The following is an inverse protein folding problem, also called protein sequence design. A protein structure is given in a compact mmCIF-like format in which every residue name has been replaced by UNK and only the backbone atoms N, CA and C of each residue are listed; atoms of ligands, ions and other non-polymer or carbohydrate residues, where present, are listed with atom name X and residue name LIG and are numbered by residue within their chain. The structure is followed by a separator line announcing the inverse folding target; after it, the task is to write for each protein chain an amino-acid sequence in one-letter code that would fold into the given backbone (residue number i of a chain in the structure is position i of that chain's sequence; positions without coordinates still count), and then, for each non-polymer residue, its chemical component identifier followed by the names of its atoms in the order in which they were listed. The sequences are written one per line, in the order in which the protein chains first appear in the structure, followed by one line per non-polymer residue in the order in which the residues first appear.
data_IF_023462351165
#
_entry.id   IF_023462351165
#
_cell.length_a   1.000
_cell.length_b   1.000
_cell.length_c   1.000
_cell.angle_alpha   90.00
_cell.angle_beta   90.00
_cell.angle_gamma   90.00
#
_symmetry.space_group_name_H-M   'P 1'
#
loop_
_entity.id
_entity.type
_entity.pdbx_description
1 polymer ?
#
# COMPACT_ATOMS: atom_id res chain seq x y z
N UNK A 1 9.69 -7.47 -2.01
CA UNK A 1 10.03 -9.01 -2.54
C UNK A 1 10.42 -10.20 -1.26
N UNK A 2 9.38 -11.07 -1.06
CA UNK A 2 9.84 -12.10 -0.58
C UNK A 2 11.47 -12.75 -0.99
N UNK A 3 12.13 -12.73 -0.22
CA UNK A 3 13.59 -13.51 -0.32
C UNK A 3 12.94 -14.83 -0.03
N UNK A 4 12.79 -15.80 -1.26
CA UNK A 4 12.81 -17.44 -0.84
C UNK A 4 14.38 -17.51 -0.50
N UNK A 5 14.72 -18.60 0.31
CA UNK A 5 15.95 -19.30 0.80
C UNK A 5 15.44 -20.62 0.15
N UNK A 6 16.48 -20.76 -1.12
CA UNK A 6 15.96 -22.09 -1.75
C UNK A 6 15.66 -23.33 -0.73
N UNK A 7 14.52 -23.95 -0.17
CA UNK A 7 14.46 -25.68 0.54
C UNK A 7 16.10 -25.73 0.36
N UNK A 8 16.22 -26.72 1.45
CA UNK A 8 17.37 -27.74 1.74
C UNK A 8 16.72 -28.78 0.74
N UNK A 9 17.79 -29.73 0.16
CA UNK A 9 17.15 -30.83 -0.33
C UNK A 9 17.04 -32.03 0.81
N UNK A 10 16.11 -31.94 1.71
CA UNK A 10 15.91 -32.89 2.52
C UNK A 10 15.45 -34.02 1.91
N UNK A 11 15.60 -35.06 1.79
CA UNK A 11 15.22 -36.39 1.22
C UNK A 11 14.15 -36.84 1.15
N UNK A 12 12.78 -36.08 0.59
CA UNK A 12 11.42 -36.57 0.66
C UNK A 12 11.84 -37.85 -0.57
N UNK A 13 11.38 -38.97 -0.07
CA UNK A 13 11.05 -39.87 -1.09
C UNK A 13 9.78 -39.32 -1.53
N UNK A 14 10.05 -39.52 -3.44
CA UNK A 14 8.86 -39.06 -3.78
C UNK A 14 7.36 -39.99 -4.09
N UNK A 15 6.42 -40.17 -3.16
CA UNK A 15 5.68 -40.61 -3.83
C UNK A 15 4.80 -40.95 -4.71
N UNK A 16 5.05 -41.75 -5.71
CA UNK A 16 4.40 -41.98 -6.81
C UNK A 16 2.75 -41.54 -6.51
N UNK A 17 1.82 -40.33 -7.03
CA UNK A 17 1.06 -40.37 -6.83
C UNK A 17 0.12 -40.76 -8.23
N UNK A 18 -0.50 -41.45 -8.28
CA UNK A 18 -1.62 -42.03 -9.07
C UNK A 18 -2.11 -40.99 -10.13
N UNK A 19 -2.23 -41.12 -11.33
CA UNK A 19 -2.00 -39.56 -12.41
C UNK A 19 -3.61 -39.62 -12.45
N UNK A 20 -3.76 -38.57 -12.06
CA UNK A 20 -5.31 -37.79 -12.37
C UNK A 20 -5.88 -38.26 -14.15
N UNK A 21 -7.03 -39.43 -14.34
CA UNK A 21 -7.48 -39.68 -15.54
C UNK A 21 -7.56 -38.87 -16.00
N UNK A 22 -8.16 -37.77 -15.60
CA UNK A 22 -8.54 -36.46 -16.32
C UNK A 22 -7.68 -35.55 -17.11
N UNK A 23 -6.26 -36.02 -16.92
CA UNK A 23 -5.41 -35.25 -17.19
C UNK A 23 -4.94 -35.97 -18.60
N UNK A 24 -5.04 -37.31 -18.70
CA UNK A 24 -4.77 -38.08 -19.60
C UNK A 24 -5.14 -38.25 -20.89
N UNK A 25 -6.41 -38.04 -21.24
CA UNK A 25 -7.13 -38.34 -22.55
C UNK A 25 -6.52 -37.13 -23.97
N UNK A 26 -5.76 -36.03 -23.50
CA UNK A 26 -5.66 -34.93 -24.50
C UNK A 26 -4.62 -34.69 -24.62
N UNK A 27 -3.41 -35.29 -23.92
CA UNK A 27 -1.81 -34.79 -24.50
C UNK A 27 -1.03 -36.21 -24.98
N UNK A 28 -0.83 -36.67 -26.20
CA UNK A 28 -0.02 -37.45 -26.02
C UNK A 28 1.63 -37.77 -25.62
N UNK A 29 1.87 -36.76 -24.79
CA UNK A 29 3.35 -36.78 -24.43
C UNK A 29 3.65 -37.34 -22.96
N UNK A 30 3.72 -38.94 -23.50
CA UNK A 30 4.10 -39.76 -22.55
C UNK A 30 4.72 -39.74 -21.57
N UNK A 31 4.76 -39.88 -20.30
CA UNK A 31 5.79 -40.21 -19.33
C UNK A 31 5.49 -39.08 -18.31
N UNK A 32 4.37 -38.40 -18.43
CA UNK A 32 4.30 -37.61 -17.47
C UNK A 32 3.27 -38.53 -15.67
N UNK A 33 3.77 -40.01 -15.20
CA UNK A 33 3.76 -40.25 -14.44
C UNK A 33 3.75 -40.04 -12.99
N UNK A 34 4.44 -38.46 -12.88
CA UNK A 34 4.86 -38.17 -11.86
C UNK A 34 4.63 -36.84 -11.78
N UNK A 35 4.06 -36.16 -10.37
CA UNK A 35 3.89 -34.65 -10.40
C UNK A 35 5.11 -34.09 -10.77
N UNK A 36 4.88 -33.13 -11.53
CA UNK A 36 6.54 -31.79 -11.61
C UNK A 36 7.07 -31.51 -11.07
N UNK A 37 8.16 -31.20 -11.21
CA UNK A 37 9.42 -31.36 -10.56
C UNK A 37 9.25 -29.80 -9.29
N UNK A 38 9.16 -29.41 -7.98
CA UNK A 38 9.05 -28.57 -7.61
C UNK A 38 10.06 -27.20 -8.07
N UNK A 39 11.10 -27.83 -7.51
CA UNK A 39 12.44 -27.20 -7.27
C UNK A 39 13.62 -27.04 -8.66
N UNK A 40 13.26 -27.83 -9.65
CA UNK A 40 14.07 -27.68 -10.75
C UNK A 40 13.37 -27.56 -11.69
N UNK A 41 14.01 -27.27 -13.03
CA UNK A 41 13.19 -27.27 -14.82
C UNK A 41 13.12 -28.88 -15.09
N UNK A 42 11.89 -28.88 -15.55
CA UNK A 42 11.18 -30.27 -15.95
C UNK A 42 12.73 -30.76 -16.88
N UNK A 43 13.05 -32.11 -17.52
CA UNK A 43 14.05 -32.23 -18.21
C UNK A 43 13.22 -32.13 -19.58
N UNK A 44 11.97 -32.21 -19.98
CA UNK A 44 11.51 -31.85 -21.53
C UNK A 44 10.32 -30.86 -21.40
N UNK A 45 9.49 -30.55 -22.27
CA UNK A 45 8.50 -29.50 -22.72
C UNK A 45 6.98 -30.34 -22.08
N UNK A 46 6.37 -29.42 -21.15
CA UNK A 46 4.68 -30.09 -21.41
C UNK A 46 3.84 -29.03 -22.33
N UNK A 47 2.73 -29.99 -22.66
CA UNK A 47 1.39 -29.20 -23.34
C UNK A 47 1.21 -27.29 -22.59
N UNK A 48 1.02 -26.70 -23.33
CA UNK A 48 0.36 -25.92 -22.61
C UNK A 48 -1.00 -25.64 -21.96
N UNK A 49 -1.69 -26.55 -21.95
CA UNK A 49 -2.88 -27.05 -21.27
C UNK A 49 -2.50 -27.73 -19.90
N UNK A 50 -1.55 -28.03 -20.36
CA UNK A 50 -0.89 -29.06 -19.23
C UNK A 50 0.22 -28.19 -18.24
N UNK A 51 0.94 -27.40 -18.36
CA UNK A 51 1.68 -26.52 -17.82
C UNK A 51 -0.21 -25.61 -16.71
N UNK A 52 -0.51 -24.96 -17.85
CA UNK A 52 -1.84 -24.13 -17.26
C UNK A 52 -2.57 -24.89 -15.92
N UNK A 53 -3.00 -26.03 -15.90
CA UNK A 53 -3.48 -27.06 -15.09
C UNK A 53 -2.60 -27.11 -13.98
N UNK A 54 -1.56 -27.38 -13.87
CA UNK A 54 -0.42 -27.40 -12.78
C UNK A 54 -0.30 -25.95 -12.07
N UNK A 55 -0.46 -25.21 -12.78
CA UNK A 55 -0.16 -23.77 -11.69
C UNK A 55 -1.91 -23.18 -11.33
N UNK A 56 -2.49 -23.73 -12.15
CA UNK A 56 -4.41 -23.36 -11.85
C UNK A 56 -4.53 -23.84 -10.46
N UNK A 57 -4.03 -25.61 -10.32
CA UNK A 57 -4.42 -25.91 -9.56
C UNK A 57 -3.37 -25.89 -8.23
N UNK A 58 -2.49 -25.42 -8.34
CA UNK A 58 -1.53 -24.91 -7.05
C UNK A 58 -2.33 -23.36 -6.46
N UNK A 59 -2.27 -22.85 -7.69
CA UNK A 59 -3.34 -21.36 -7.19
C UNK A 59 -4.49 -21.48 -6.06
N UNK A 60 -5.60 -22.29 -6.32
CA UNK A 60 -6.53 -22.83 -5.89
C UNK A 60 -6.48 -22.74 -4.55
N UNK A 61 -5.21 -23.32 -3.32
CA UNK A 61 -5.13 -23.11 -2.92
C UNK A 61 -4.76 -21.66 -1.89
N UNK A 62 -4.82 -20.93 -2.60
CA UNK A 62 -4.47 -19.51 -2.21
C UNK A 62 -6.57 -18.88 -1.54
N UNK A 63 -6.29 -17.92 -1.00
CA UNK A 63 -7.33 -18.01 -0.43
C UNK A 63 -8.24 -16.52 -0.96
N UNK A 64 -9.57 -16.66 -0.51
CA UNK A 64 -10.40 -15.78 -1.34
C UNK A 64 -9.79 -14.46 -1.59
N UNK A 65 -10.09 -14.16 -1.80
CA UNK A 65 -9.66 -12.63 -2.10
C UNK A 65 -10.51 -11.50 -1.56
N UNK A 66 -12.02 -11.92 -1.84
CA UNK A 66 -13.55 -11.03 -1.21
C UNK A 66 -13.38 -11.00 -0.11
N UNK A 67 -12.77 -12.21 0.70
CA UNK A 67 -12.95 -12.10 2.14
C UNK A 67 -11.42 -11.98 3.03
N UNK A 68 -10.39 -11.53 2.19
CA UNK A 68 -9.32 -10.60 2.52
C UNK A 68 -9.77 -9.23 3.33
N UNK A 69 -9.65 -8.86 4.53
CA UNK A 69 -10.27 -7.60 5.37
C UNK A 69 -8.63 -7.54 5.56
N UNK A 70 -7.57 -7.84 5.05
CA UNK A 70 -6.19 -7.21 5.42
C UNK A 70 -5.46 -6.36 4.75
N UNK A 71 -6.05 -6.72 3.29
CA UNK A 71 -4.91 -5.58 2.12
C UNK A 71 -5.54 -4.79 2.19
N UNK A 72 -4.68 -3.92 1.41
CA UNK A 72 -5.33 -2.55 1.20
C UNK A 72 -5.60 -2.77 -0.47
N UNK A 73 -5.34 -3.38 -1.34
CA UNK A 73 -5.05 -3.58 -2.33
C UNK A 73 -6.05 -4.30 -3.32
N UNK A 74 -6.94 -3.61 -3.96
CA UNK A 74 -8.13 -3.52 -5.01
C UNK A 74 -8.10 -4.93 -5.39
N UNK A 75 -9.00 -5.84 -5.47
CA UNK A 75 -8.98 -7.36 -5.70
C UNK A 75 -10.63 -7.67 -6.53
N UNK A 76 -10.98 -6.73 -7.34
CA UNK A 76 -11.76 -6.21 -7.89
C UNK A 76 -11.64 -5.19 -9.14
N UNK A 77 -12.26 -5.72 -10.10
CA UNK A 77 -12.40 -4.74 -11.47
C UNK A 77 -13.06 -5.16 -12.56
N UNK A 78 -14.46 -4.45 -12.88
CA UNK A 78 -14.93 -4.25 -13.96
C UNK A 78 -14.60 -5.54 -14.89
N UNK A 79 -15.05 -6.53 -15.68
CA UNK A 79 -14.40 -7.83 -16.61
C UNK A 79 -14.04 -6.98 -17.98
N UNK A 80 -14.52 -5.73 -18.35
CA UNK A 80 -13.87 -4.69 -19.28
C UNK A 80 -12.35 -4.42 -19.41
N UNK A 81 -12.10 -4.11 -18.30
CA UNK A 81 -10.71 -3.50 -17.69
C UNK A 81 -9.81 -4.92 -17.49
N UNK A 82 -10.25 -5.97 -17.60
CA UNK A 82 -10.10 -7.45 -17.63
C UNK A 82 -9.12 -7.26 -19.07
N UNK A 83 -10.22 -7.53 -20.17
CA UNK A 83 -10.49 -7.77 -21.25
C UNK A 83 -8.69 -6.73 -22.11
N UNK A 84 -8.94 -5.34 -21.15
CA UNK A 84 -8.04 -4.09 -21.69
C UNK A 84 -6.75 -4.63 -21.32
N UNK A 85 -7.00 -4.83 -20.03
CA UNK A 85 -5.46 -5.46 -19.58
C UNK A 85 -4.38 -6.57 -20.06
N UNK A 86 -5.81 -7.26 -20.03
CA UNK A 86 -4.86 -8.23 -21.60
C UNK A 86 -4.37 -8.38 -22.62
N UNK A 87 -5.15 -7.45 -23.31
CA UNK A 87 -4.83 -6.29 -24.72
C UNK A 87 -3.16 -5.53 -24.49
N UNK A 88 -3.13 -5.11 -23.29
CA UNK A 88 -2.07 -4.16 -22.92
C UNK A 88 -1.19 -4.81 -22.66
N UNK A 89 -0.81 -6.17 -22.25
CA UNK A 89 0.22 -7.36 -21.38
C UNK A 89 1.82 -6.68 -22.10
N UNK A 90 1.31 -6.73 -23.40
CA UNK A 90 2.75 -6.13 -24.23
C UNK A 90 3.37 -5.18 -23.92
N UNK A 91 2.82 -4.37 -23.61
CA UNK A 91 2.81 -2.65 -23.92
C UNK A 91 4.16 -2.65 -22.63
N UNK A 92 5.85 -2.00 -22.44
CA UNK A 92 6.39 -1.89 -21.73
C UNK A 92 6.42 -0.11 -21.48
N UNK A 93 6.40 0.46 -20.33
CA UNK A 93 6.41 1.91 -20.08
C UNK A 93 7.99 2.50 -20.70
N UNK A 94 9.04 1.66 -20.60
CA UNK A 94 10.30 2.80 -21.16
C UNK A 94 10.13 3.03 -22.53
N UNK A 95 9.06 1.90 -23.41
CA UNK A 95 9.68 1.95 -24.98
C UNK A 95 8.63 3.10 -25.37
N UNK A 96 8.83 4.35 -24.85
CA UNK A 96 8.14 5.05 -25.03
C UNK A 96 8.01 5.50 -26.33
N UNK A 97 8.73 5.46 -27.48
CA UNK A 97 9.01 5.60 -28.77
C UNK A 97 8.07 4.78 -29.94
N UNK A 98 8.20 2.97 -29.19
CA UNK A 98 7.36 2.21 -29.90
C UNK A 98 6.12 2.28 -29.34
N UNK A 99 5.44 2.66 -27.81
CA UNK A 99 4.44 2.55 -27.26
C UNK A 99 3.95 3.92 -26.66
N UNK A 100 3.81 5.05 -28.12
CA UNK A 100 3.49 6.68 -27.47
C UNK A 100 2.10 6.61 -27.19
N UNK A 101 1.26 6.13 -27.23
CA UNK A 101 -0.24 6.97 -26.40
C UNK A 101 -0.19 5.96 -25.61
N UNK A 102 0.65 4.59 -24.75
CA UNK A 102 0.75 4.17 -23.66
C UNK A 102 1.43 5.62 -22.90
N UNK A 103 2.68 5.87 -23.11
CA UNK A 103 3.41 7.05 -22.73
C UNK A 103 1.81 8.46 -22.25
N UNK A 104 1.58 8.86 -23.21
CA UNK A 104 -0.03 9.50 -23.06
C UNK A 104 -0.32 9.44 -22.19
N UNK A 105 -1.01 8.30 -22.11
CA UNK A 105 -1.83 8.05 -20.88
C UNK A 105 -1.20 8.02 -19.90
N UNK A 106 -0.08 7.49 -19.41
CA UNK A 106 0.62 7.84 -17.97
C UNK A 106 0.54 9.54 -17.81
N UNK A 107 0.88 10.27 -18.76
CA UNK A 107 0.68 11.88 -18.85
C UNK A 107 -0.82 12.32 -18.58
N UNK A 108 -1.33 11.69 -19.07
CA UNK A 108 -2.81 12.35 -18.74
C UNK A 108 -3.16 11.79 -17.55
N UNK A 109 -2.82 10.70 -16.81
CA UNK A 109 -3.04 10.17 -15.47
C UNK A 109 -2.36 11.36 -14.41
N UNK A 110 -1.19 11.82 -14.69
CA UNK A 110 -0.46 12.62 -13.97
C UNK A 110 -0.93 13.98 -14.00
N UNK A 111 -1.33 14.57 -15.05
CA UNK A 111 -2.46 15.68 -15.10
C UNK A 111 -3.53 15.85 -14.61
N UNK A 112 -4.48 14.47 -14.70
CA UNK A 112 -5.72 14.31 -13.74
C UNK A 112 -5.43 14.43 -12.14
N UNK A 113 -4.20 13.38 -11.49
CA UNK A 113 -3.83 13.60 -10.77
C UNK A 113 -3.55 14.90 -10.10
N UNK A 114 -2.85 15.90 -10.73
CA UNK A 114 -2.23 17.09 -10.44
C UNK A 114 -3.64 17.58 -10.55
N UNK A 115 -4.13 18.18 -10.85
CA UNK A 115 -5.43 18.78 -11.10
C UNK A 115 -6.29 17.84 -10.00
N UNK A 116 -6.64 16.83 -9.64
CA UNK A 116 -7.18 16.14 -8.46
C UNK A 116 -6.83 16.88 -7.37
N UNK A 117 -5.53 17.32 -7.25
CA UNK A 117 -4.79 17.62 -5.57
C UNK A 117 -4.30 18.97 -6.16
N UNK A 118 -4.84 19.79 -6.59
CA UNK A 118 -4.45 21.22 -6.51
C UNK A 118 -3.60 21.46 -6.74
N UNK A 119 -2.73 21.21 -7.48
CA UNK A 119 -1.55 21.45 -8.37
C UNK A 119 -1.70 22.70 -9.07
N UNK A 120 -0.25 23.29 -8.98
CA UNK A 120 -0.45 25.22 -9.22
C UNK A 120 -0.42 25.08 -10.63
N UNK A 121 0.01 24.32 -11.47
CA UNK A 121 -0.13 24.38 -12.63
C UNK A 121 -0.31 22.58 -13.26
N UNK A 122 -1.34 22.16 -13.38
CA UNK A 122 -1.69 20.82 -13.74
C UNK A 122 -1.04 20.21 -15.15
N UNK A 123 -0.77 21.22 -16.25
CA UNK A 123 -0.26 20.84 -17.19
C UNK A 123 1.66 20.61 -17.14
N UNK A 124 2.47 21.22 -16.19
CA UNK A 124 3.35 21.49 -15.39
C UNK A 124 3.84 20.67 -14.96
N UNK A 125 2.74 19.84 -14.04
CA UNK A 125 3.47 19.41 -13.00
C UNK A 125 4.07 17.90 -13.42
N UNK A 126 4.97 17.81 -12.81
CA UNK A 126 5.83 16.64 -13.27
C UNK A 126 6.02 15.58 -12.25
N UNK A 127 5.35 14.24 -12.75
CA UNK A 127 5.32 13.09 -11.95
C UNK A 127 5.55 11.74 -13.27
N UNK A 128 5.18 10.56 -12.56
CA UNK A 128 5.20 9.11 -13.01
C UNK A 128 4.61 8.51 -12.76
N UNK A 129 4.24 7.57 -13.25
CA UNK A 129 3.75 6.25 -12.91
C UNK A 129 5.11 4.87 -12.33
N UNK A 130 4.55 4.66 -10.59
CA UNK A 130 5.35 3.40 -10.35
C UNK A 130 5.07 2.21 -10.27
N UNK A 131 5.65 0.92 -9.56
CA UNK A 131 4.99 -0.40 -9.42
C UNK A 131 3.81 -0.30 -8.13
N UNK A 132 3.88 0.63 -7.70
CA UNK A 132 2.90 1.15 -6.42
C UNK A 132 4.43 1.93 -5.56
N UNK A 133 3.31 2.47 -4.24
CA UNK A 133 3.47 3.41 -3.48
C UNK A 133 5.02 3.23 -2.61
N UNK A 134 5.60 2.09 -2.62
CA UNK A 134 6.57 1.73 -1.92
C UNK A 134 7.86 2.29 -3.07
N UNK A 135 7.86 1.95 -4.53
CA UNK A 135 8.62 2.69 -5.02
C UNK A 135 8.47 4.19 -4.86
N UNK A 136 7.21 4.50 -5.26
CA UNK A 136 6.62 6.35 -5.29
C UNK A 136 7.58 6.80 -4.02
N UNK A 137 7.57 6.22 -2.98
CA UNK A 137 7.77 6.71 -1.77
C UNK A 137 9.58 7.14 -1.63
N UNK A 138 10.51 6.26 -2.29
CA UNK A 138 11.73 5.61 -2.20
C UNK A 138 11.87 7.36 -3.45
N UNK A 139 11.34 7.25 -4.72
CA UNK A 139 11.31 8.49 -5.69
C UNK A 139 11.37 9.78 -5.06
N UNK A 140 10.29 10.22 -4.00
CA UNK A 140 10.27 11.15 -3.63
C UNK A 140 11.11 11.37 -2.03
N UNK A 141 11.54 10.38 -1.57
CA UNK A 141 12.83 10.71 -0.64
C UNK A 141 14.02 10.97 -1.34
N UNK A 142 14.79 9.80 -2.30
CA UNK A 142 14.97 10.92 -3.17
C UNK A 142 15.75 12.00 -3.72
N UNK A 143 13.80 12.41 -4.33
CA UNK A 143 14.03 13.93 -4.31
C UNK A 143 14.57 14.93 -3.36
N UNK A 144 14.03 14.74 -2.45
CA UNK A 144 14.16 15.44 -1.10
C UNK A 144 15.56 15.71 -0.39
N UNK A 145 16.23 14.26 -0.12
CA UNK A 145 17.35 14.18 -0.48
C UNK A 145 18.30 14.57 -1.13
N UNK A 146 18.52 14.63 -2.66
CA UNK A 146 18.87 15.86 -3.18
C UNK A 146 18.77 17.43 -3.63
N UNK A 147 17.52 17.41 -3.08
CA UNK A 147 17.02 18.97 -3.15
C UNK A 147 18.03 19.39 -1.97
N UNK A 148 18.13 18.30 -0.72
CA UNK A 148 19.08 18.95 0.26
C UNK A 148 20.05 19.40 0.42
N UNK A 149 20.89 18.01 -0.36
CA UNK A 149 22.40 17.84 -0.75
C UNK A 149 22.57 19.24 -1.68
N UNK A 150 21.81 19.94 -2.76
CA UNK A 150 21.98 20.94 -3.45
C UNK A 150 22.34 22.18 -2.42
N UNK A 151 21.44 22.06 -1.62
CA UNK A 151 21.30 23.64 -0.67
C UNK A 151 22.69 23.39 0.10
N UNK A 152 22.74 22.21 0.40
CA UNK A 152 23.81 22.22 1.61
C UNK A 152 25.16 21.43 1.23
N UNK A 153 25.71 22.06 -0.10
CA UNK A 153 26.99 21.30 -0.83
C UNK A 153 27.94 21.73 -0.55
N UNK A 154 28.58 22.43 0.30
CA UNK A 154 29.61 23.17 1.60
C UNK A 154 29.67 22.19 2.76
N UNK A 155 28.74 21.95 3.05
CA UNK A 155 28.60 20.95 4.21
C UNK A 155 29.04 19.46 4.12
N UNK A 156 28.06 18.74 2.84
CA UNK A 156 28.02 17.45 2.71
C UNK A 156 28.25 17.05 1.39
N UNK A 157 29.37 15.89 0.69
CA UNK A 157 29.70 14.99 1.80
C UNK A 157 30.48 15.44 2.92
N UNK A 158 30.32 15.39 4.40
CA UNK A 158 30.58 15.56 5.50
C UNK A 158 31.05 15.74 6.89
N UNK A 159 30.52 16.60 7.47
CA UNK A 159 29.70 16.33 8.76
C UNK A 159 28.43 16.46 9.12
N UNK A 160 27.59 16.69 8.34
CA UNK A 160 26.06 16.77 7.84
C UNK A 160 25.53 15.46 7.83
N UNK A 161 24.49 15.05 8.56
CA UNK A 161 24.10 14.09 8.85
C UNK A 161 22.70 13.80 7.68
N UNK A 162 21.64 13.72 6.77
CA UNK A 162 20.43 14.25 6.31
C UNK A 162 19.64 13.15 7.28
N UNK A 163 18.58 13.76 7.63
CA UNK A 163 17.50 12.79 8.46
C UNK A 163 16.31 13.18 7.80
N UNK A 164 15.33 11.94 8.40
CA UNK A 164 13.94 12.74 7.90
C UNK A 164 13.01 12.34 8.96
N UNK A 165 11.98 13.29 9.31
CA UNK A 165 10.56 12.83 10.51
C UNK A 165 9.66 12.87 9.51
N UNK A 166 8.32 11.56 10.32
CA UNK A 166 8.06 10.86 10.40
C UNK A 166 7.62 10.28 11.48
N UNK A 167 5.86 10.34 11.41
CA UNK A 167 5.49 9.19 12.41
C UNK A 167 5.71 8.18 12.73
N UNK A 168 5.91 6.86 13.53
CA UNK A 168 5.77 5.56 14.21
C UNK A 168 4.69 5.00 13.38
N UNK A 169 3.77 5.38 12.88
CA UNK A 169 2.60 4.70 11.80
C UNK A 169 3.26 4.59 10.24
N UNK A 170 4.23 4.90 9.48
CA UNK A 170 5.05 4.54 9.06
C UNK A 170 4.84 3.68 8.16
N UNK A 171 4.75 3.07 6.94
CA UNK A 171 4.72 1.90 5.97
C UNK A 171 6.26 1.63 5.86
N UNK A 172 6.77 0.35 5.98
CA UNK A 172 7.92 0.13 5.76
C UNK A 172 8.96 1.03 4.88
N UNK A 173 8.43 1.28 3.75
CA UNK A 173 8.89 1.15 2.78
C UNK A 173 9.63 2.95 3.00
N UNK A 174 9.52 3.20 4.36
CA UNK A 174 10.36 5.11 4.53
C UNK A 174 11.36 4.59 5.19
N UNK A 175 11.27 3.32 6.32
CA UNK A 175 12.28 2.71 6.72
C UNK A 175 13.56 2.17 5.61
N UNK A 176 13.02 1.49 4.47
CA UNK A 176 14.00 1.22 3.79
C UNK A 176 14.62 2.02 3.16
N UNK A 177 13.71 3.39 2.86
CA UNK A 177 14.27 4.68 2.34
C UNK A 177 15.53 4.79 2.98
N UNK A 178 15.27 5.29 4.64
CA UNK A 178 16.09 5.60 5.42
C UNK A 178 17.40 5.07 5.25
N UNK A 179 17.03 3.67 5.47
CA UNK A 179 18.46 2.55 5.67
C UNK A 179 19.08 2.45 3.96
N UNK A 180 18.41 1.97 2.75
CA UNK A 180 19.64 2.40 1.91
C UNK A 180 19.78 3.80 1.14
N UNK A 181 19.03 4.76 1.89
CA UNK A 181 19.97 5.70 1.40
C UNK A 181 20.88 6.57 2.47
N UNK A 182 20.98 6.38 3.01
CA UNK A 182 21.56 6.82 4.77
C UNK A 182 21.15 8.13 4.73
N UNK A 183 19.92 7.88 5.48
CA UNK A 183 19.29 8.94 6.17
C UNK A 183 18.94 8.76 7.41
N UNK A 184 18.99 9.01 8.29
CA UNK A 184 18.78 9.30 9.41
C UNK A 184 17.03 9.14 9.61
N UNK A 185 16.76 8.12 10.24
CA UNK A 185 14.98 7.94 10.21
C UNK A 185 14.93 8.84 11.87
N UNK A 186 13.91 9.71 12.03
CA UNK A 186 13.84 10.58 12.80
C UNK A 186 11.94 10.39 13.46
N UNK A 187 11.96 9.07 14.06
CA UNK A 187 10.64 8.80 14.82
C UNK A 187 9.70 9.35 15.77
N UNK A 188 8.76 9.80 15.03
CA UNK A 188 7.65 10.03 16.31
C UNK A 188 7.31 9.09 16.88
N UNK A 189 7.39 8.51 18.01
CA UNK A 189 6.41 7.38 18.68
C UNK A 189 5.40 7.93 18.81
N UNK A 190 4.13 6.81 18.72
CA UNK A 190 2.76 6.58 19.33
C UNK A 190 3.13 6.64 20.66
N UNK A 191 2.48 7.48 21.46
CA UNK A 191 1.59 7.72 22.64
C UNK A 191 0.80 8.26 23.19
N UNK A 192 -0.04 7.34 24.80
CA UNK A 192 -1.21 7.54 24.87
C UNK A 192 -2.13 6.87 23.57
N UNK A 193 -3.01 7.82 23.87
CA UNK A 193 -4.23 7.77 22.46
C UNK A 193 -4.11 8.41 21.20
N UNK A 194 -2.67 8.98 21.19
CA UNK A 194 -1.51 9.61 19.91
C UNK A 194 -1.32 8.67 18.96
N UNK A 195 -1.34 8.14 17.72
CA UNK A 195 -1.00 6.94 17.12
C UNK A 195 -0.39 7.41 15.72
N UNK A 196 -0.46 8.72 15.51
CA UNK A 196 0.27 9.18 14.37
C UNK A 196 1.19 10.84 14.59
N UNK A 197 2.01 11.05 13.57
CA UNK A 197 2.70 12.63 13.54
C UNK A 197 1.53 13.76 14.01
N UNK A 198 2.35 14.39 14.81
CA UNK A 198 1.66 15.71 15.08
C UNK A 198 2.82 17.00 15.08
N UNK A 199 2.04 18.02 14.36
CA UNK A 199 2.87 19.21 14.57
C UNK A 199 4.00 19.78 15.17
N UNK A 200 3.23 19.67 16.47
CA UNK A 200 4.81 20.32 17.80
C UNK A 200 5.69 19.40 17.43
N UNK A 201 5.58 17.63 17.25
CA UNK A 201 6.36 16.86 17.70
C UNK A 201 7.41 16.84 16.29
N UNK A 202 6.51 17.48 15.31
CA UNK A 202 7.59 17.46 14.14
C UNK A 202 8.47 18.64 13.87
N UNK A 203 7.89 19.43 14.50
CA UNK A 203 8.83 20.83 14.28
C UNK A 203 9.83 20.69 15.08
N UNK A 204 9.83 19.89 16.47
CA UNK A 204 10.75 19.80 17.50
C UNK A 204 12.11 18.86 16.84
N UNK A 205 11.40 17.96 16.37
CA UNK A 205 12.81 17.20 15.64
C UNK A 205 13.69 17.44 14.60
N UNK A 206 13.10 18.74 13.97
CA UNK A 206 13.90 19.31 12.76
C UNK A 206 15.03 19.94 13.15
N UNK A 207 15.69 19.74 12.62
CA UNK A 207 17.40 20.51 12.55
C UNK A 207 17.20 21.07 10.95
N UNK A 208 18.82 21.46 10.53
CA UNK A 208 19.51 22.04 9.68
C UNK A 208 19.82 20.98 8.49
N UNK A 209 19.53 19.56 9.32
CA UNK A 209 19.96 18.46 8.57
C UNK A 209 18.31 17.95 8.09
N UNK A 210 17.81 18.17 8.43
CA UNK A 210 16.61 17.38 7.69
C UNK A 210 15.82 18.02 6.20
N UNK A 211 16.14 16.63 5.86
CA UNK A 211 15.47 16.94 4.51
C UNK A 211 13.74 17.17 4.57
N UNK A 212 13.22 16.47 4.92
CA UNK A 212 11.90 16.44 5.14
C UNK A 212 11.10 15.86 6.23
N UNK A 213 9.77 16.49 6.08
CA UNK A 213 9.03 15.73 6.87
C UNK A 213 7.57 14.64 5.84
N UNK A 214 7.64 13.48 6.48
CA UNK A 214 6.74 12.70 5.76
C UNK A 214 5.25 12.60 6.16
N UNK A 215 4.28 13.42 5.69
CA UNK A 215 2.64 13.72 6.65
C UNK A 215 1.98 12.08 5.52
N UNK A 216 1.32 11.48 6.76
CA UNK A 216 0.57 10.31 5.76
C UNK A 216 -1.35 10.42 5.71
N UNK A 217 -1.39 10.52 4.69
CA UNK A 217 -2.92 10.38 4.76
C UNK A 217 -3.65 9.37 4.41
N UNK A 218 -4.40 8.42 5.74
CA UNK A 218 -4.12 7.52 6.05
C UNK A 218 -3.55 6.74 6.56
N UNK A 219 -3.36 6.33 7.17
CA UNK A 219 -2.26 5.26 8.56
C UNK A 219 -2.82 4.03 8.08
N UNK A 220 -1.74 3.09 7.50
CA UNK A 220 -1.65 1.88 8.07
C UNK A 220 -2.32 1.02 9.01
N UNK A 221 -2.13 1.89 10.76
CA UNK A 221 -2.75 1.30 11.78
C UNK A 221 -4.00 1.34 12.45
N UNK A 222 -4.52 2.18 11.48
CA UNK A 222 -5.93 2.67 12.23
C UNK A 222 -6.84 3.70 11.03
N UNK A 223 -6.11 3.80 10.05
CA UNK A 223 -6.85 4.63 9.04
C UNK A 223 -7.31 6.20 8.80
N UNK A 224 -6.26 6.77 10.21
CA UNK A 224 -6.41 8.13 10.07
C UNK A 224 -5.51 9.16 9.17
N UNK A 225 -6.05 9.96 9.14
CA UNK A 225 -5.44 11.04 8.62
C UNK A 225 -4.45 12.15 9.64
N UNK A 226 -2.85 12.44 9.14
CA UNK A 226 -2.23 12.93 9.90
C UNK A 226 -2.29 14.80 9.13
N UNK A 227 -2.38 15.55 10.37
CA UNK A 227 -2.83 17.10 10.40
C UNK A 227 -1.92 17.98 8.98
N UNK A 228 -1.61 17.85 7.54
CA UNK A 228 -0.81 18.18 6.63
C UNK A 228 -0.76 19.50 7.12
N UNK A 229 -1.98 20.20 7.12
CA UNK A 229 -1.99 21.68 7.27
C UNK A 229 -1.36 22.18 8.44
N UNK A 230 -1.14 21.94 9.75
CA UNK A 230 -0.81 22.05 10.70
C UNK A 230 0.88 21.75 10.61
N UNK A 231 0.85 20.57 10.03
CA UNK A 231 2.80 20.19 9.95
C UNK A 231 3.40 21.12 9.32
N UNK A 232 2.34 21.85 8.25
CA UNK A 232 3.17 22.82 7.24
C UNK A 232 3.26 24.11 8.19
N UNK A 233 1.99 24.82 8.87
CA UNK A 233 1.88 25.78 9.67
C UNK A 233 3.31 25.87 10.55
N UNK A 234 3.59 25.03 11.36
CA UNK A 234 5.01 24.50 12.35
C UNK A 234 6.05 24.61 11.85
N UNK A 235 6.31 24.31 10.53
CA UNK A 235 7.32 24.18 9.71
C UNK A 235 7.58 25.54 8.80
N UNK A 236 6.59 26.51 8.76
CA UNK A 236 6.82 27.50 8.33
C UNK A 236 6.94 28.91 9.63
N UNK A 237 6.99 28.20 11.05
CA UNK A 237 7.42 29.10 12.08
C UNK A 237 9.08 28.69 11.98
N UNK A 238 9.29 27.47 12.00
CA UNK A 238 10.44 26.58 12.08
C UNK A 238 11.45 27.61 10.75
N UNK A 239 11.02 27.94 9.52
CA UNK A 239 11.62 28.73 8.91
C UNK A 239 11.95 29.83 9.24
N UNK A 240 10.69 30.48 9.87
CA UNK A 240 11.04 32.03 10.00
C UNK A 240 11.96 32.33 11.31
N UNK A 241 12.18 31.48 12.39
CA UNK A 241 12.83 31.57 13.21
C UNK A 241 14.25 30.68 13.27
N UNK A 242 14.44 29.97 12.78
CA UNK A 242 16.12 29.23 12.40
C UNK A 242 16.05 28.85 10.94
N UNK A 243 15.54 29.50 9.92
CA UNK A 243 15.89 29.63 8.65
C UNK A 243 15.92 28.43 7.62
N UNK A 244 15.53 27.40 8.29
CA UNK A 244 15.29 26.12 8.22
C UNK A 244 14.29 25.77 6.76
N UNK A 245 14.53 26.00 5.36
CA UNK A 245 13.33 25.44 4.35
C UNK A 245 12.96 23.48 4.33
N UNK A 246 12.43 23.55 4.89
CA UNK A 246 12.17 21.79 5.31
C UNK A 246 10.95 21.57 4.63
N UNK A 247 10.68 20.93 3.62
CA UNK A 247 9.71 20.51 2.78
C UNK A 247 8.89 19.52 3.09
N UNK A 248 7.22 19.13 2.84
CA UNK A 248 6.63 18.03 3.17
C UNK A 248 6.34 17.42 1.91
N UNK A 249 6.85 15.99 2.11
CA UNK A 249 6.14 14.98 1.60
C UNK A 249 4.68 14.34 1.91
N UNK A 250 3.40 14.21 1.09
CA UNK A 250 2.53 13.72 1.88
C UNK A 250 2.36 11.83 1.14
N UNK A 251 2.73 10.96 1.90
CA UNK A 251 1.94 9.64 1.62
C UNK A 251 0.59 9.63 1.82
N UNK A 252 -0.11 9.34 0.56
CA UNK A 252 -1.64 9.49 0.27
C UNK A 252 -1.23 8.37 -0.33
N UNK A 253 -0.61 7.19 -0.17
CA UNK A 253 -0.43 5.87 -0.76
C UNK A 253 -2.24 5.02 -0.85
N UNK A 254 -3.08 5.69 0.16
CA UNK A 254 -4.78 5.44 0.66
C UNK A 254 -5.14 6.21 0.17
N UNK A 255 -5.10 7.72 1.07
CA UNK A 255 -6.11 8.70 1.58
C UNK A 255 -6.14 9.83 0.18
N UNK A 256 -4.77 9.89 -0.58
CA UNK A 256 -4.92 10.70 -2.15
C UNK A 256 -5.74 10.20 -3.01
N UNK A 257 -6.69 9.14 -2.61
CA UNK A 257 -8.11 8.72 -3.82
C UNK A 257 -8.93 8.45 -2.75
N UNK A 258 -9.19 8.83 -1.50
CA UNK A 258 -10.31 9.20 -1.14
C UNK A 258 -10.60 10.70 -0.86
N UNK A 259 -9.50 11.15 -0.22
CA UNK A 259 -9.93 12.75 0.72
C UNK A 259 -10.89 13.99 -0.49
N UNK A 260 -10.28 13.44 -1.68
CA UNK A 260 -10.59 14.75 -3.14
C UNK A 260 -12.10 14.27 -3.05
N UNK A 261 -12.56 13.10 -2.85
CA UNK A 261 -13.70 12.89 -3.23
C UNK A 261 -14.70 12.87 -2.09
N UNK A 262 -14.41 12.75 -0.98
CA UNK A 262 -15.14 12.41 0.05
C UNK A 262 -15.17 13.93 1.41
N UNK A 263 -13.97 14.11 1.45
CA UNK A 263 -13.43 15.37 2.34
C UNK A 263 -12.96 16.26 1.57
N UNK A 264 -13.73 17.44 0.40
CA UNK A 264 -13.04 18.07 -0.36
C UNK A 264 -12.69 19.38 0.43
N UNK A 265 -12.90 19.73 1.67
CA UNK A 265 -12.53 20.76 2.40
C UNK A 265 -11.26 20.48 2.96
N UNK A 266 -11.35 19.47 2.98
CA UNK A 266 -9.89 19.31 3.67
C UNK A 266 -8.54 19.74 2.92
N UNK A 267 -7.49 20.61 4.12
CA UNK A 267 -6.55 21.06 3.13
C UNK A 267 -5.28 20.12 3.15
N UNK A 268 -4.29 19.16 2.40
CA UNK A 268 -3.95 18.51 2.74
C UNK A 268 -2.40 18.57 1.45
N UNK A 269 -2.96 19.33 0.36
CA UNK A 269 -2.63 18.95 -0.83
C UNK A 269 -1.78 19.99 -1.40
N UNK A 270 -1.74 20.07 -2.67
CA UNK A 270 -0.45 21.11 -3.22
C UNK A 270 -1.39 22.52 -3.07
N UNK A 271 -2.31 22.91 -2.50
CA UNK A 271 -2.62 23.93 -1.57
C UNK A 271 -2.11 24.23 -0.36
N UNK A 272 -1.16 23.81 -0.13
CA UNK A 272 -0.56 23.72 0.79
C UNK A 272 1.48 23.98 0.19
N UNK A 273 1.92 25.40 0.13
CA UNK A 273 3.24 25.33 -0.73
C UNK A 273 4.55 24.63 -0.35
N UNK A 274 4.02 24.33 0.87
CA UNK A 274 5.43 23.58 1.84
C UNK A 274 5.36 22.14 1.23
N UNK A 275 3.95 21.61 0.60
CA UNK A 275 3.80 20.49 -0.15
C UNK A 275 4.49 20.09 -1.21
N UNK A 276 5.68 19.25 -1.52
CA UNK A 276 6.74 19.27 -2.32
C UNK A 276 6.42 18.29 -3.16
N UNK A 277 5.81 17.09 -2.72
CA UNK A 277 5.54 15.80 -3.46
C UNK A 277 4.19 15.14 -2.96
N UNK A 278 3.58 14.17 -3.63
CA UNK A 278 2.61 13.48 -3.32
C UNK A 278 2.55 12.24 -3.98
N UNK A 279 2.28 11.15 -2.95
CA UNK A 279 2.11 9.90 -3.77
C UNK A 279 0.57 8.91 -3.42
N UNK A 280 0.87 8.21 -4.19
CA UNK A 280 -0.46 7.42 -3.91
C UNK A 280 -0.97 6.02 -4.57
N UNK A 281 -1.02 4.74 -4.21
CA UNK A 281 -1.04 3.71 -5.02
C UNK A 281 -2.51 3.61 -5.84
N UNK A 282 -2.33 3.87 -7.09
CA UNK A 282 -3.63 3.33 -8.01
C UNK A 282 -3.95 1.98 -7.99
N UNK A 283 -3.52 1.15 -7.17
CA UNK A 283 -3.96 -0.36 -6.78
C UNK A 283 -4.52 -0.36 -5.49
N UNK A 284 -4.68 0.61 -4.51
CA UNK A 284 -5.41 0.71 -4.08
C UNK A 284 -7.14 1.35 -3.62
N UNK A 285 -7.05 2.38 -3.06
CA UNK A 285 -8.29 3.50 -3.41
C UNK A 285 -8.48 3.94 -4.31
N UNK A 286 -7.21 4.05 -5.80
CA UNK A 286 -7.23 4.31 -7.62
C UNK A 286 -8.20 2.80 -7.85
N UNK A 287 -8.39 1.96 -7.60
CA UNK A 287 -9.18 1.39 -7.93
C UNK A 287 -8.61 -0.17 -9.21
N UNK A 288 -7.29 -0.18 -9.04
CA UNK A 288 -6.93 -1.17 -9.96
C UNK A 288 -6.30 -2.13 -9.36
N UNK A 289 -5.90 -2.94 -10.25
CA UNK A 289 -5.15 -4.17 -9.45
C UNK A 289 -3.84 -3.95 -9.59
N UNK A 290 -3.38 -4.69 -8.81
CA UNK A 290 -1.84 -4.84 -8.25
C UNK A 290 -0.87 -4.44 -9.27
N UNK A 291 0.14 -3.17 -9.06
CA UNK A 291 1.05 -2.95 -10.14
C UNK A 291 0.92 -1.52 -10.15
N UNK A 292 0.62 -0.97 -9.86
CA UNK A 292 0.77 0.63 -10.31
C UNK A 292 0.50 1.52 -9.12
N UNK A 293 1.15 2.80 -9.01
CA UNK A 293 1.53 4.00 -8.49
C UNK A 293 1.54 5.15 -8.82
N UNK A 294 1.64 6.37 -8.27
CA UNK A 294 1.57 7.70 -8.56
C UNK A 294 2.73 8.07 -7.60
N UNK A 295 4.13 8.76 -8.50
CA UNK A 295 4.30 10.27 -7.58
C UNK A 295 4.40 11.36 -8.42
N UNK A 296 4.18 12.51 -7.75
CA UNK A 296 4.22 13.56 -8.00
C UNK A 296 5.17 14.57 -7.52
N UNK A 297 5.79 15.64 -8.20
CA UNK A 297 6.34 16.83 -7.92
C UNK A 297 5.45 18.10 -8.07
N UNK A 298 5.32 19.16 -7.46
CA UNK A 298 5.00 20.39 -7.07
C UNK A 298 5.57 21.28 -8.50
N UNK A 299 6.66 21.08 -8.90
CA UNK A 299 7.61 21.82 -9.61
C UNK A 299 9.32 21.18 -9.77
N UNK A 300 9.91 21.65 -10.72
CA UNK A 300 11.13 21.30 -10.89
C UNK A 300 12.75 21.38 -9.84
N UNK A 301 12.03 22.17 -8.51
CA UNK A 301 12.83 22.54 -7.75
C UNK A 301 12.71 21.32 -6.48
N UNK A 302 10.76 21.12 -6.44
CA UNK A 302 10.94 20.03 -5.73
C UNK A 302 11.35 18.32 -6.16
N UNK A 303 11.44 18.66 -7.76
CA UNK A 303 12.15 16.94 -8.27
C UNK A 303 13.65 17.69 -9.50
N UNK A 304 14.51 18.13 -8.41
CA UNK A 304 15.99 18.06 -9.17
C UNK A 304 16.22 17.33 -10.39
N UNK A 305 16.24 18.19 -11.67
CA UNK A 305 16.59 17.48 -13.00
C UNK A 305 18.04 16.71 -13.14
N UNK A 306 18.89 16.80 -12.15
CA UNK A 306 19.83 15.54 -12.45
C UNK A 306 19.54 14.32 -11.92
N UNK A 307 18.16 14.50 -11.49
CA UNK A 307 18.03 12.87 -10.93
C UNK A 307 17.02 12.41 -12.58
N UNK A 308 16.93 12.92 -13.28
CA UNK A 308 15.72 12.74 -14.78
C UNK A 308 17.09 11.87 -15.74
N UNK A 309 16.68 10.93 -16.15
CA UNK A 309 17.90 9.86 -16.79
C UNK A 309 17.39 10.27 -18.43
N UNK A 310 17.77 10.55 -18.57
CA UNK A 310 17.67 10.30 -20.29
C UNK A 310 18.55 9.57 -21.20
N UNK A 311 17.23 8.53 -21.91
CA UNK A 311 17.89 7.02 -22.64
C UNK A 311 17.43 7.87 -23.87
N UNK A 312 18.36 7.24 -25.11
CA UNK A 312 18.29 7.31 -26.50
C UNK A 312 18.16 6.26 -27.47
N UNK A 313 19.25 5.29 -26.89
CA UNK A 313 18.94 3.92 -27.84
C UNK A 313 18.04 3.28 -27.73
N UNK A 314 16.75 3.39 -27.10
CA UNK A 314 15.53 3.00 -27.70
C UNK A 314 14.29 3.64 -28.83
N UNK A 315 15.22 4.68 -29.48
CA UNK A 315 14.62 5.36 -30.77
C UNK A 315 14.17 6.95 -30.86
N UNK A 316 14.53 7.28 -29.36
CA UNK A 316 14.07 8.76 -29.32
C UNK A 316 14.33 9.30 -27.78
N UNK A 317 14.67 10.43 -27.06
CA UNK A 317 15.13 11.35 -26.06
C UNK A 317 13.85 11.17 -25.07
N UNK A 318 14.38 9.63 -24.12
CA UNK A 318 13.11 9.07 -23.25
C UNK A 318 13.34 9.49 -21.65
N UNK A 319 13.14 10.82 -20.83
CA UNK A 319 13.36 11.24 -19.43
C UNK A 319 12.46 9.99 -18.85
N UNK A 320 13.24 9.55 -17.91
CA UNK A 320 12.97 8.69 -17.26
C UNK A 320 13.70 8.81 -15.26
N UNK A 321 12.51 8.87 -14.64
CA UNK A 321 13.04 9.17 -12.84
C UNK A 321 12.79 7.29 -12.43
N UNK A 322 11.82 6.88 -12.82
CA UNK A 322 11.77 5.23 -12.41
C UNK A 322 12.53 4.58 -11.74
N UNK A 323 12.49 3.92 -10.67
CA UNK A 323 13.47 3.17 -10.06
C UNK A 323 13.96 1.87 -11.46
N UNK A 324 12.26 1.45 -12.09
CA UNK A 324 12.43 0.03 -12.47
C UNK A 324 12.22 0.63 -14.01
N UNK A 325 13.33 -0.01 -14.89
CA UNK A 325 13.52 0.43 -16.38
C UNK A 325 12.50 -0.03 -17.01
N UNK A 326 11.74 -1.61 -16.92
CA UNK A 326 11.38 -2.13 -18.13
C UNK A 326 9.84 -2.29 -17.13
N UNK A 327 8.84 -1.50 -17.21
CA UNK A 327 7.46 -2.01 -16.18
C UNK A 327 6.30 -2.39 -17.04
N UNK A 328 5.36 -2.80 -16.79
CA UNK A 328 4.20 -3.06 -17.49
C UNK A 328 2.99 -1.85 -17.69
N UNK A 329 2.65 -1.69 -18.57
CA UNK A 329 1.70 -0.71 -19.15
C UNK A 329 0.21 -0.98 -19.42
N UNK A 330 -0.22 -2.27 -19.06
CA UNK A 330 -1.53 -2.90 -18.77
C UNK A 330 -1.92 -1.55 -17.58
N UNK A 331 -1.46 -1.51 -16.37
CA UNK A 331 -1.84 -0.73 -14.76
C UNK A 331 -2.35 0.47 -15.25
N UNK A 332 -1.19 1.05 -16.12
CA UNK A 332 -1.70 2.58 -16.46
C UNK A 332 -2.49 2.74 -17.34
N UNK A 333 -2.97 1.68 -18.29
CA UNK A 333 -4.00 1.84 -19.25
C UNK A 333 -5.59 1.52 -18.53
N UNK A 334 -5.55 0.56 -17.22
CA UNK A 334 -6.68 0.39 -16.22
C UNK A 334 -6.48 1.75 -15.59
N UNK A 335 -5.64 2.01 -15.29
CA UNK A 335 -6.28 3.50 -14.48
C UNK A 335 -6.64 4.57 -15.15
N UNK A 336 -6.32 4.88 -16.16
CA UNK A 336 -6.64 5.72 -17.27
C UNK A 336 -8.32 5.36 -17.23
N UNK A 337 -8.90 3.98 -17.64
CA UNK A 337 -10.06 3.17 -18.08
C UNK A 337 -10.53 4.13 -16.23
N UNK A 338 -10.54 3.81 -15.45
CA UNK A 338 -10.99 3.50 -14.41
C UNK A 338 -11.12 4.75 -13.96
N UNK A 339 -10.63 6.07 -14.33
CA UNK A 339 -10.48 7.46 -14.53
C UNK A 339 -11.80 8.11 -15.07
N UNK A 340 -11.77 7.43 -16.64
CA UNK A 340 -12.55 7.70 -17.45
C UNK A 340 -14.23 7.21 -17.30
N UNK A 341 -13.93 5.66 -16.69
CA UNK A 341 -15.21 5.02 -16.31
C UNK A 341 -15.95 5.40 -15.51
N UNK A 342 -15.46 6.24 -14.29
CA UNK A 342 -15.63 6.57 -12.88
C UNK A 342 -16.26 7.88 -13.17
N UNK A 343 -14.80 8.74 -13.51
CA UNK A 343 -15.50 10.27 -13.33
C UNK A 343 -15.72 10.65 -11.44
N UNK A 344 -15.30 12.19 -11.39
CA UNK A 344 -15.21 12.80 -10.01
C UNK A 344 -16.74 11.83 -9.37
N UNK A 345 -17.89 11.92 -9.92
CA UNK A 345 -18.93 11.28 -9.60
C UNK A 345 -19.44 9.84 -8.81
N UNK A 346 -18.56 8.87 -9.98
CA UNK A 346 -18.18 7.69 -9.76
C UNK A 346 -17.35 7.31 -8.67
N UNK A 347 -16.70 7.69 -8.57
CA UNK A 347 -15.08 7.67 -7.59
C UNK A 347 -15.90 7.78 -6.06
N UNK A 348 -16.46 9.58 -6.07
CA UNK A 348 -17.42 9.55 -4.73
C UNK A 348 -18.13 8.43 -4.46
N UNK A 349 -18.91 7.99 -5.18
CA UNK A 349 -20.22 6.66 -5.29
C UNK A 349 -19.69 5.79 -4.63
N UNK A 350 -18.22 5.27 -5.29
CA UNK A 350 -18.11 4.26 -4.90
C UNK A 350 -17.42 4.06 -3.31
N UNK A 351 -16.32 5.32 -3.19
CA UNK A 351 -15.36 5.54 -2.24
C UNK A 351 -16.13 6.06 -0.49
N UNK A 352 -17.54 6.14 -0.81
CA UNK A 352 -18.67 6.64 -0.11
C UNK A 352 -19.41 5.15 0.63
N UNK A 353 -19.68 4.35 -0.51
CA UNK A 353 -20.69 3.12 -0.47
C UNK A 353 -19.05 2.24 0.94
N UNK A 354 -18.06 1.99 0.28
CA UNK A 354 -17.00 1.63 0.87
C UNK A 354 -16.81 2.16 2.47
N UNK A 355 -17.05 3.70 2.48
CA UNK A 355 -16.99 4.24 4.18
C UNK A 355 -18.07 3.67 4.50
N UNK A 356 -19.25 4.08 4.05
CA UNK A 356 -20.46 3.69 4.49
C UNK A 356 -20.54 2.11 5.69
N UNK A 357 -19.84 0.91 4.68
CA UNK A 357 -19.97 -0.50 5.31
C UNK A 357 -18.74 -0.61 6.31
N UNK A 358 -17.93 0.64 6.29
CA UNK A 358 -16.44 0.80 7.17
C UNK A 358 -17.33 1.06 8.54
N UNK A 359 -17.69 2.01 8.65
CA UNK A 359 -18.93 2.77 9.55
C UNK A 359 -19.50 1.99 10.10
N UNK A 360 -20.50 1.23 9.34
CA UNK A 360 -22.06 0.50 9.91
C UNK A 360 -20.90 -0.89 10.94
N UNK A 361 -19.70 -1.61 9.81
CA UNK A 361 -19.11 -2.67 10.98
C UNK A 361 -18.62 -1.94 12.05
N UNK A 362 -17.96 -0.84 12.36
CA UNK A 362 -17.04 -0.89 13.33
C UNK A 362 -18.46 -0.33 14.38
N UNK A 363 -19.80 0.27 14.26
CA UNK A 363 -20.64 0.80 14.69
C UNK A 363 -21.40 -0.61 15.51
N UNK A 364 -21.44 -1.61 14.72
CA UNK A 364 -22.10 -2.79 15.18
C UNK A 364 -20.58 -3.76 16.12
N UNK A 365 -19.62 -3.96 15.46
CA UNK A 365 -18.23 -4.29 16.57
C UNK A 365 -18.28 -4.09 18.30
N UNK A 366 -18.55 -2.47 17.69
CA UNK A 366 -18.91 -1.61 19.16
C UNK A 366 -19.61 -1.65 19.88
N UNK A 367 -20.68 -1.75 19.15
CA UNK A 367 -22.20 -2.62 20.22
C UNK A 367 -22.15 -3.86 20.82
N UNK A 368 -21.21 -4.90 20.33
CA UNK A 368 -20.80 -5.81 21.01
C UNK A 368 -20.84 -5.79 22.33
N UNK A 369 -19.76 -4.66 22.98
CA UNK A 369 -19.68 -4.78 24.18
C UNK A 369 -18.44 -5.67 24.42
N UNK A 370 -17.95 -6.56 24.00
CA UNK A 370 -16.72 -7.05 23.94
C UNK A 370 -15.24 -6.61 23.51
N UNK A 371 -15.64 -5.25 22.52
CA UNK A 371 -14.78 -4.85 22.21
C UNK A 371 -14.47 -3.09 22.02
N UNK A 372 -13.32 -2.84 21.90
CA UNK A 372 -12.91 -1.05 22.28
C UNK A 372 -12.24 -0.91 20.59
N UNK A 373 -13.58 0.03 20.13
CA UNK A 373 -12.88 1.09 18.84
C UNK A 373 -11.81 1.68 19.18
N UNK A 374 -10.76 1.45 17.75
CA UNK A 374 -9.67 2.70 18.15
C UNK A 374 -9.76 3.64 16.94
N UNK A 375 -11.09 3.49 16.16
CA UNK A 375 -11.45 4.22 14.53
C UNK A 375 -12.20 3.77 14.39
N UNK A 376 -13.39 4.71 13.54
CA UNK A 376 -14.33 4.35 13.11
C UNK A 376 -14.69 4.25 11.77
N UNK A 377 -13.79 4.59 10.96
CA UNK A 377 -13.92 3.85 9.43
C UNK A 377 -13.78 5.67 8.64
N UNK A 378 -13.90 6.97 9.75
CA UNK A 378 -14.81 8.10 9.12
C UNK A 378 -13.74 8.87 8.05
N UNK A 379 -12.50 8.51 8.18
CA UNK A 379 -11.30 9.06 7.27
C UNK A 379 -11.14 8.14 6.37
N UNK A 380 -10.24 7.08 6.01
CA UNK A 380 -10.26 5.91 5.11
C UNK A 380 -11.36 4.68 5.61
N UNK A 381 -11.66 4.11 4.86
CA UNK A 381 -12.97 2.56 4.69
C UNK A 381 -12.38 1.58 5.82
N UNK A 382 -11.29 2.37 6.93
CA UNK A 382 -10.38 1.24 7.31
C UNK A 382 -10.57 1.86 9.20
N UNK A 383 -11.08 0.46 9.78
CA UNK A 383 -10.82 0.88 11.56
C UNK A 383 -10.36 -0.60 12.07
N UNK A 384 -9.65 -0.15 13.60
CA UNK A 384 -9.18 -0.92 14.37
C UNK A 384 -9.68 -0.87 15.52
N UNK A 385 -9.98 -1.74 16.17
CA UNK A 385 -10.42 -2.62 17.83
C UNK A 385 -9.16 -3.19 18.46
N UNK A 386 -9.53 -3.36 19.54
CA UNK A 386 -9.14 -4.35 20.63
C UNK A 386 -9.78 -4.77 21.23
N UNK A 387 -9.80 -5.82 22.33
CA UNK A 387 -10.54 -6.04 23.20
C UNK A 387 -11.07 -5.89 24.48
N UNK A 388 -12.06 -5.32 24.79
CA UNK A 388 -12.79 -4.42 26.08
C UNK A 388 -11.74 -4.68 27.69
N UNK A 389 -11.72 -3.73 28.15
CA UNK A 389 -10.74 -4.22 29.14
C UNK A 389 -10.85 -5.08 30.18
N UNK A 390 -12.18 -5.34 30.68
CA UNK A 390 -13.20 -6.35 31.45
C UNK A 390 -12.84 -7.66 30.56
N UNK A 391 -12.78 -7.63 29.23
CA UNK A 391 -12.21 -8.93 28.37
C UNK A 391 -11.32 -10.11 28.63
N UNK A 392 -11.18 -11.13 28.99
CA UNK A 392 -9.91 -11.92 29.60
C UNK A 392 -10.51 -13.27 29.12
N UNK A 393 -11.22 -13.35 28.16
CA UNK A 393 -11.25 -15.04 28.05
C UNK A 393 -10.64 -15.23 26.91
N UNK A 394 -10.37 -14.18 25.93
CA UNK A 394 -9.75 -14.36 24.70
C UNK A 394 -8.94 -12.80 24.28
N UNK A 395 -8.20 -13.12 23.39
CA UNK A 395 -7.52 -11.88 22.65
C UNK A 395 -7.54 -11.71 21.22
N UNK A 396 -6.93 -10.32 20.58
CA UNK A 396 -7.93 -10.20 19.24
C UNK A 396 -7.18 -11.34 18.29
N UNK A 397 -5.71 -12.18 18.75
CA UNK A 397 -5.23 -13.24 17.44
C UNK A 397 -6.05 -14.12 17.75
N UNK A 398 -6.66 -14.62 18.92
CA UNK A 398 -7.89 -15.74 19.18
C UNK A 398 -8.97 -15.27 18.06
N UNK A 399 -9.24 -14.19 18.15
CA UNK A 399 -10.85 -13.78 17.47
C UNK A 399 -10.28 -13.85 16.06
N UNK A 400 -8.62 -13.32 15.32
CA UNK A 400 -8.07 -13.25 13.70
C UNK A 400 -7.79 -15.24 13.77
N UNK A 401 -7.50 -15.86 14.51
CA UNK A 401 -7.42 -17.10 14.18
C UNK A 401 -8.31 -17.93 13.40
N UNK A 402 -9.63 -17.59 14.77
CA UNK A 402 -10.95 -18.47 14.51
C UNK A 402 -12.02 -17.79 13.58
N UNK A 403 -11.53 -16.44 12.96
CA UNK A 403 -12.45 -16.03 11.75
C UNK A 403 -11.60 -16.64 10.41
N UNK A 404 -10.27 -16.88 10.89
CA UNK A 404 -9.64 -17.93 9.61
C UNK A 404 -9.84 -19.07 9.08
N UNK A 405 -10.36 -19.48 10.40
CA UNK A 405 -11.22 -21.36 10.09
C UNK A 405 -12.19 -21.07 9.25
N UNK A 406 -13.04 -19.93 9.25
CA UNK A 406 -14.28 -19.22 8.25
C UNK A 406 -14.08 -18.35 7.62
N UNK A 407 -12.91 -18.65 7.02
CA UNK A 407 -12.12 -17.68 5.91
C UNK A 407 -12.01 -16.48 5.84
N UNK A 408 -12.37 -15.91 7.02
CA UNK A 408 -12.03 -14.08 6.81
C UNK A 408 -10.57 -14.49 6.87
N UNK A 409 -10.19 -13.52 6.44
CA UNK A 409 -8.41 -12.77 6.93
C UNK A 409 -8.83 -11.14 7.40
N UNK A 410 -8.19 -11.50 9.06
CA UNK A 410 -8.36 -9.85 9.23
C UNK A 410 -7.07 -10.20 9.98
N UNK A 411 -6.20 -9.27 9.93
CA UNK A 411 -4.92 -9.45 10.95
C UNK A 411 -4.94 -9.09 12.20
N UNK A 412 -4.58 -9.31 13.19
CA UNK A 412 -4.22 -9.19 14.73
C UNK A 412 -2.50 -8.78 14.43
N UNK A 413 -2.39 -7.44 15.15
CA UNK A 413 -0.93 -7.03 15.46
C UNK A 413 -1.08 -6.76 16.82
N UNK A 414 0.50 -5.81 17.25
CA UNK A 414 0.77 -5.02 17.98
C UNK A 414 1.40 -3.88 17.26
N UNK A 415 1.18 -2.76 18.23
CA UNK A 415 1.36 -1.12 17.63
C UNK A 415 2.91 -1.08 17.79
N UNK A 416 3.49 -0.15 17.18
CA UNK A 416 4.56 0.14 17.31
C UNK A 416 5.52 0.23 18.33
N UNK A 417 6.80 0.82 18.84
CA UNK A 417 7.34 1.13 19.86
C UNK A 417 6.71 2.38 20.79
N UNK A 418 6.45 1.79 22.69
CA UNK A 418 6.34 2.45 23.11
C UNK A 418 4.80 2.21 23.12
N UNK A 419 3.81 1.90 22.42
CA UNK A 419 2.57 0.78 22.04
C UNK A 419 2.52 -0.58 22.04
N UNK A 420 3.34 -1.05 22.24
CA UNK A 420 3.39 -2.55 22.11
C UNK A 420 2.57 -3.60 22.97
N UNK A 421 2.06 -2.76 24.08
CA UNK A 421 1.07 -3.16 24.73
C UNK A 421 -0.64 -3.18 24.39
N UNK A 422 -0.51 -1.91 23.32
CA UNK A 422 -1.74 -2.22 22.61
C UNK A 422 -2.16 -3.33 21.53
N UNK A 423 -2.44 -4.40 21.40
CA UNK A 423 -2.70 -5.82 20.09
C UNK A 423 -3.99 -5.31 19.62
N UNK A 424 -4.45 -5.37 18.63
CA UNK A 424 -5.46 -4.52 17.35
C UNK A 424 -5.72 -5.48 16.76
N UNK A 425 -7.20 -5.81 15.61
CA UNK A 425 -7.57 -5.66 14.62
C UNK A 425 -7.59 -4.93 13.72
N UNK A 426 -7.72 -5.04 12.23
CA UNK A 426 -7.93 -3.76 11.74
C UNK A 426 -9.01 -4.63 10.22
N UNK A 427 -9.75 -3.88 10.13
CA UNK A 427 -10.64 -4.28 9.10
C UNK A 427 -10.26 -3.26 7.89
N UNK A 428 -10.17 -3.56 6.59
CA UNK A 428 -9.89 -2.60 5.66
C UNK A 428 -11.34 -3.47 4.78
N UNK A 429 -11.42 -1.54 4.30
CA UNK A 429 -13.52 -1.97 3.82
C UNK A 429 -12.30 -1.75 1.72
N UNK A 430 -12.93 -2.45 1.18
CA UNK A 430 -12.72 -2.39 -0.22
C UNK A 430 -13.66 -2.16 -1.18
N UNK A 431 -13.41 -1.54 -2.44
CA UNK A 431 -14.17 -1.64 -3.63
C UNK A 431 -14.92 -3.65 -3.79
N UNK A 432 -15.82 -4.00 -3.69
CA UNK A 432 -16.71 -5.40 -3.96
C UNK A 432 -16.14 -6.10 -2.60
N UNK A 433 -16.68 -5.27 -1.21
CA UNK A 433 -16.69 -5.78 -0.32
C UNK A 433 -18.13 -5.16 0.26
N UNK A 434 -19.34 -5.79 0.41
CA UNK A 434 -20.76 -5.31 0.32
C UNK A 434 -21.01 -5.52 1.74
N UNK A 435 -22.25 -4.64 2.24
CA UNK A 435 -23.07 -4.86 3.45
C UNK A 435 -23.44 -6.55 3.64
N UNK A 436 -23.89 -7.23 2.97
CA UNK A 436 -23.88 -8.35 2.48
C UNK A 436 -22.87 -9.32 3.20
N UNK A 437 -21.94 -8.98 2.57
CA UNK A 437 -20.60 -9.70 3.21
C UNK A 437 -20.08 -8.75 4.65
N UNK A 438 -20.41 -8.33 4.53
CA UNK A 438 -20.14 -7.39 6.41
C UNK A 438 -21.22 -8.33 7.16
N UNK A 439 -22.68 -7.94 6.82
CA UNK A 439 -23.21 -9.23 7.12
C UNK A 439 -23.24 -10.61 7.80
N UNK A 440 -22.40 -11.32 7.11
CA UNK A 440 -22.06 -12.96 6.84
C UNK A 440 -20.80 -12.53 8.20
N UNK A 441 -19.95 -11.78 7.86
CA UNK A 441 -18.93 -11.23 8.95
C UNK A 441 -19.29 -11.02 10.13
N UNK A 442 -20.57 -10.24 10.23
CA UNK A 442 -20.68 -10.31 11.64
C UNK A 442 -21.22 -11.49 12.46
N UNK A 443 -22.05 -12.28 11.77
CA UNK A 443 -22.82 -12.85 12.08
C UNK A 443 -21.65 -14.37 12.32
N UNK A 444 -20.78 -14.54 11.93
CA UNK A 444 -19.56 -15.13 11.92
C UNK A 444 -18.91 -14.92 13.28
N UNK A 445 -18.43 -13.20 13.61
CA UNK A 445 -18.01 -12.92 14.78
C UNK A 445 -18.94 -13.20 15.69
N UNK A 446 -19.85 -12.83 15.88
CA UNK A 446 -21.43 -13.04 16.73
C UNK A 446 -21.07 -14.32 17.24
N UNK A 447 -21.50 -15.43 16.68
CA UNK A 447 -21.23 -16.82 16.57
C UNK A 447 -20.06 -17.98 17.56
N UNK A 448 -18.98 -16.81 17.67
CA UNK A 448 -17.17 -16.77 18.18
C UNK A 448 -18.12 -16.36 19.67
N UNK A 449 -18.15 -15.91 20.32
CA UNK A 449 -18.43 -15.12 20.92
C UNK A 449 -18.40 -16.00 21.67
N UNK A 450 -19.73 -16.20 22.25
CA UNK A 450 -20.33 -17.28 23.23
C UNK A 450 -19.04 -18.63 23.41
N UNK A 451 -19.19 -19.36 22.29
CA UNK A 451 -17.23 -20.30 22.26
C UNK A 451 -16.13 -19.45 22.98
N UNK A 452 -15.95 -18.73 22.94
CA UNK A 452 -14.79 -18.26 23.57
C UNK A 452 -15.41 -18.03 25.02
N UNK A 453 -16.09 -17.29 25.60
CA UNK A 453 -16.87 -17.79 27.10
C UNK A 453 -16.71 -19.18 27.70
N UNK A 454 -17.43 -19.77 26.95
CA UNK A 454 -17.32 -21.13 27.44
C UNK A 454 -16.12 -22.35 27.45
N UNK A 455 -14.96 -21.59 26.96
CA UNK A 455 -13.42 -21.98 26.69
C UNK A 455 -12.70 -21.14 26.78
N UNK A 456 -12.81 -20.15 28.15
CA UNK A 456 -11.90 -19.52 28.29
C UNK A 456 -10.28 -19.95 28.36
N UNK A 457 -9.40 -19.13 28.03
CA UNK A 457 -8.51 -18.82 27.86
C UNK A 457 -7.26 -18.78 26.44
N UNK A 458 -6.20 -18.58 25.67
CA UNK A 458 -5.59 -18.28 24.81
C UNK A 458 -5.41 -19.62 24.23
N UNK A 459 -5.68 -19.43 23.09
CA UNK A 459 -5.89 -20.77 22.31
C UNK A 459 -4.00 -21.00 21.85
N UNK A 460 -3.70 -22.47 22.30
CA UNK A 460 -2.06 -22.91 22.23
C UNK A 460 -1.91 -22.03 20.68
N UNK A 461 -0.67 -21.43 20.78
CA UNK A 461 -0.17 -20.50 19.85
C UNK A 461 0.93 -21.21 19.56
N UNK A 462 1.35 -21.46 18.10
CA UNK A 462 2.50 -22.17 17.43
C UNK A 462 3.60 -21.06 17.76
N UNK A 463 4.55 -21.94 18.32
CA UNK A 463 5.89 -21.16 18.69
C UNK A 463 6.44 -20.23 17.74
N UNK A 464 5.96 -20.04 17.03
CA UNK A 464 6.86 -19.22 15.78
C UNK A 464 5.83 -18.35 15.00
N UNK A 465 4.56 -17.87 15.63
CA UNK A 465 3.90 -17.02 14.91
C UNK A 465 3.89 -15.74 15.63
N UNK A 466 5.31 -14.56 15.05
CA UNK A 466 5.50 -13.25 15.67
C UNK A 466 4.24 -13.03 15.58
N UNK A 467 3.87 -12.31 17.13
CA UNK A 467 3.09 -11.84 17.47
C UNK A 467 3.30 -10.07 17.69
N UNK A 468 5.04 -9.54 18.01
CA UNK A 468 5.26 -8.24 17.08
C UNK A 468 5.13 -8.16 16.02
N UNK A 469 5.40 -6.94 15.70
CA UNK A 469 5.79 -5.94 14.64
C UNK A 469 7.14 -5.80 14.49
N UNK A 470 7.98 -6.62 13.93
CA UNK A 470 8.81 -6.32 13.29
C UNK A 470 8.94 -5.80 12.09
N UNK A 471 9.86 -4.61 12.04
CA UNK A 471 10.37 -3.96 10.32
C UNK A 471 11.49 -4.81 10.17
#
# INVERSE_FOLDING_TARGET
MTLHKGASASDRKHTKHPVNPFYGEADPVAGMETAPPRHTLPDGPVSPHTAYQFVHDELMLDGNSRLNLATFVTTWMEPQAGVLMAECRDKNMIDKDEYPRTAELERRCVAMLANLWHAPDPSATIGCSTTGSSEACMLAGMALKRRWMRRNKDRYPGEARPNLIMGANVQVCWEKFCNFWEVEARMVPMEGDRFHLDAASAAELCDENTIGVVAILGSTFDGSYEPVAEICAALDEVQQQKGWDIPVHVDGASGAMIAPFLDPELIWDFRLPRVASINTSGHKYGLVYPGVGWALWRDTDALPEELVFRVNYLGGDMPTFALNFSRPGAQVAAQYYTFMRLGRSGFRAVQQATRDVARSMAERIGALGDFRLLSHGDELPVFAFTTADDVTAFDVFDVSRRMRERGWLIPAYTFPPKREDLSVLRVVCRNGFSLDLADLFMADLEALLPEFREQPGPLQRPENVATAFHH
#
